data_IF_357085972723
#
_entry.id   IF_357085972723
#
_cell.length_a   1.000
_cell.length_b   1.000
_cell.length_c   1.000
_cell.angle_alpha   90.00
_cell.angle_beta   90.00
_cell.angle_gamma   90.00
#
_symmetry.space_group_name_H-M   'P 1'
#
loop_
_entity.id
_entity.type
_entity.pdbx_description
1 polymer ?
#
# COMPACT_ATOMS: atom_id res chain seq x y z
N UNK A 1 -19.59 1.46 -5.54
CA UNK A 1 -19.06 0.33 -5.90
C UNK A 1 -18.72 -0.77 -4.91
N UNK A 2 -18.81 -1.57 -5.62
CA UNK A 2 -18.27 -3.26 -4.61
C UNK A 2 -17.23 -2.91 -4.14
N UNK A 3 -16.98 -3.67 -2.92
CA UNK A 3 -15.43 -3.62 -1.92
C UNK A 3 -14.49 -4.20 -2.99
N UNK A 4 -14.34 -5.14 -3.36
CA UNK A 4 -13.27 -5.62 -5.15
C UNK A 4 -13.45 -4.10 -5.59
N UNK A 5 -14.29 -3.64 -6.16
CA UNK A 5 -13.67 -2.70 -7.06
C UNK A 5 -13.05 -1.21 -6.51
N UNK A 6 -13.47 -1.40 -5.37
CA UNK A 6 -12.53 -0.18 -4.42
C UNK A 6 -11.38 -1.12 -4.12
N UNK A 7 -11.34 -2.07 -4.14
CA UNK A 7 -9.78 -2.62 -3.16
C UNK A 7 -8.52 -2.27 -4.91
N UNK A 8 -9.27 -3.17 -6.19
CA UNK A 8 -8.63 -2.32 -7.10
C UNK A 8 -8.58 -1.45 -7.79
N UNK A 9 -9.06 -0.48 -7.64
CA UNK A 9 -9.08 1.49 -7.55
C UNK A 9 -7.97 1.71 -6.44
N UNK A 10 -8.05 1.48 -5.25
CA UNK A 10 -6.97 1.66 -4.20
C UNK A 10 -5.47 0.86 -5.13
N UNK A 11 -5.64 -0.21 -5.00
CA UNK A 11 -4.31 -0.48 -5.43
C UNK A 11 -3.83 0.17 -7.29
N UNK A 12 -4.75 0.31 -8.06
CA UNK A 12 -4.37 1.02 -9.53
C UNK A 12 -3.73 2.37 -8.84
N UNK A 13 -4.64 3.08 -7.72
CA UNK A 13 -4.15 4.65 -7.46
C UNK A 13 -2.52 4.29 -7.05
N UNK A 14 -1.93 3.44 -6.50
CA UNK A 14 -0.66 3.42 -6.04
C UNK A 14 -0.24 3.64 -6.97
N UNK A 15 -0.08 2.53 -8.12
CA UNK A 15 0.77 2.29 -9.08
C UNK A 15 0.88 3.37 -10.05
N UNK A 16 -0.32 4.19 -10.10
CA UNK A 16 -0.11 5.39 -10.51
C UNK A 16 0.47 6.74 -10.11
N UNK A 17 0.74 6.32 -8.84
CA UNK A 17 0.60 7.64 -8.37
C UNK A 17 -0.46 8.70 -8.04
N UNK A 18 -1.78 8.15 -7.95
CA UNK A 18 -3.00 9.34 -8.10
C UNK A 18 -3.12 9.49 -6.24
N UNK A 19 -2.30 10.64 -5.99
CA UNK A 19 -2.70 10.64 -5.09
C UNK A 19 -4.10 11.60 -4.32
N UNK A 20 -4.81 11.91 -5.56
CA UNK A 20 -6.39 12.40 -5.57
C UNK A 20 -7.21 11.37 -5.32
N UNK A 21 -6.99 10.08 -5.80
CA UNK A 21 -8.08 8.92 -5.62
C UNK A 21 -7.82 8.40 -4.75
N UNK A 22 -6.24 8.26 -3.86
CA UNK A 22 -5.82 7.43 -2.36
C UNK A 22 -6.70 8.09 -1.70
N UNK A 23 -6.47 9.62 -1.83
CA UNK A 23 -7.42 10.91 -1.10
C UNK A 23 -8.76 10.52 -0.31
N UNK A 24 -9.50 10.41 -1.80
CA UNK A 24 -10.70 10.17 -1.97
C UNK A 24 -10.99 8.35 -1.36
N UNK A 25 -10.31 7.43 -1.49
CA UNK A 25 -10.49 6.37 -0.80
C UNK A 25 -10.82 5.98 0.29
N UNK A 26 -9.21 6.45 0.72
CA UNK A 26 -9.15 6.74 2.35
C UNK A 26 -9.98 7.30 3.39
N UNK A 27 -10.73 6.78 4.26
CA UNK A 27 -11.45 7.46 5.43
C UNK A 27 -10.77 8.31 5.94
N UNK A 28 -10.81 9.51 6.52
CA UNK A 28 -10.11 10.66 7.09
C UNK A 28 -9.76 9.87 8.39
N UNK A 29 -9.98 9.15 9.38
CA UNK A 29 -9.33 8.18 9.85
C UNK A 29 -8.77 6.87 9.95
N UNK A 30 -8.59 6.38 9.11
CA UNK A 30 -7.75 5.25 8.40
C UNK A 30 -6.49 5.21 9.33
N UNK A 31 -6.50 3.79 9.44
CA UNK A 31 -4.79 3.28 10.08
C UNK A 31 -4.57 2.57 9.17
N UNK A 32 -3.33 2.81 9.47
CA UNK A 32 -1.86 1.92 7.83
C UNK A 32 -1.35 1.42 8.91
N UNK A 33 -1.18 0.20 9.19
CA UNK A 33 -0.03 -0.81 10.05
C UNK A 33 1.17 -1.98 8.99
N UNK A 34 2.39 -1.53 9.51
CA UNK A 34 2.92 -2.46 8.67
C UNK A 34 4.35 -3.14 9.49
N UNK A 35 4.54 -4.06 9.26
CA UNK A 35 5.18 -5.61 10.32
C UNK A 35 6.15 -4.85 10.63
N UNK A 36 7.18 -4.12 9.76
CA UNK A 36 8.30 -3.83 10.00
C UNK A 36 8.69 -2.82 10.74
N UNK A 37 8.04 -2.40 10.76
CA UNK A 37 8.20 -0.71 12.15
C UNK A 37 7.28 -1.46 13.61
N UNK A 38 5.83 -2.05 13.09
CA UNK A 38 4.86 -2.07 14.27
C UNK A 38 4.06 -0.42 14.30
N UNK A 39 4.01 0.39 14.04
CA UNK A 39 3.43 1.93 13.42
C UNK A 39 2.48 2.25 13.20
N UNK A 40 1.50 2.51 13.25
CA UNK A 40 0.16 2.74 12.70
C UNK A 40 0.44 4.29 12.33
N UNK A 41 0.57 4.12 11.21
CA UNK A 41 0.17 5.72 10.03
C UNK A 41 -0.92 6.18 9.73
N UNK A 42 -1.47 7.40 10.21
CA UNK A 42 -2.99 8.20 9.89
C UNK A 42 -2.77 8.23 8.03
N UNK A 43 -3.91 9.02 7.83
CA UNK A 43 -4.68 8.98 6.47
C UNK A 43 -3.10 9.55 6.08
N UNK A 44 -2.90 11.25 6.50
CA UNK A 44 -1.71 11.96 5.75
C UNK A 44 -0.97 11.62 5.72
N UNK A 45 0.03 11.10 6.55
CA UNK A 45 1.35 10.12 6.94
C UNK A 45 1.17 8.74 5.76
N UNK A 46 0.51 8.03 5.61
CA UNK A 46 0.42 6.99 4.73
C UNK A 46 -0.45 7.69 3.07
N UNK A 47 -0.50 8.40 3.06
CA UNK A 47 -0.75 8.75 1.78
C UNK A 47 0.78 9.20 0.94
N UNK A 48 1.18 9.94 2.17
CA UNK A 48 2.43 11.21 2.02
C UNK A 48 3.75 9.84 1.42
N UNK A 49 3.21 8.56 2.15
CA UNK A 49 4.39 7.48 2.28
C UNK A 49 4.06 6.85 0.88
N UNK A 50 3.19 6.81 0.43
CA UNK A 50 2.73 6.21 -0.75
C UNK A 50 3.19 7.17 -2.55
N UNK A 51 2.83 8.16 -1.87
CA UNK A 51 3.64 9.36 -3.17
C UNK A 51 4.64 9.32 -3.16
N UNK A 52 5.72 9.04 -2.03
CA UNK A 52 7.32 8.92 -2.26
C UNK A 52 7.37 7.87 -3.01
N UNK A 53 7.28 6.55 -2.81
CA UNK A 53 7.43 5.34 -3.15
C UNK A 53 6.70 5.77 -4.49
N UNK A 54 5.63 6.24 -5.02
CA UNK A 54 5.87 6.74 -6.69
C UNK A 54 6.43 7.01 -7.38
N UNK A 55 7.16 8.19 -6.60
CA UNK A 55 7.77 9.45 -7.32
C UNK A 55 9.36 7.98 -7.00
N UNK A 56 9.27 7.44 -6.89
CA UNK A 56 11.14 6.74 -6.23
C UNK A 56 10.79 5.37 -7.40
N UNK A 57 10.13 5.05 -7.97
CA UNK A 57 9.71 3.54 -8.21
C UNK A 57 8.38 3.26 -8.90
N UNK A 58 8.54 2.88 -10.22
CA UNK A 58 7.35 1.97 -10.58
C UNK A 58 6.78 0.96 -9.73
N UNK A 59 6.03 0.56 -9.77
CA UNK A 59 5.53 -0.54 -9.20
C UNK A 59 4.17 -1.21 -10.08
N UNK A 60 3.77 -2.93 -9.66
CA UNK A 60 2.91 -3.38 -10.36
C UNK A 60 2.29 -3.95 -9.33
N UNK A 61 1.52 -4.65 -8.93
CA UNK A 61 0.56 -5.09 -7.73
C UNK A 61 0.04 -6.35 -8.43
N UNK A 62 0.61 -7.74 -8.16
CA UNK A 62 0.37 -9.09 -9.10
C UNK A 62 -0.48 -10.16 -8.11
N UNK A 63 -1.47 -9.80 -8.06
CA UNK A 63 -2.38 -10.61 -7.05
C UNK A 63 -2.45 -11.93 -6.88
N UNK A 64 -2.14 -13.01 -6.31
CA UNK A 64 -2.10 -14.28 -5.93
C UNK A 64 -2.97 -15.00 -5.55
N UNK A 65 -3.91 -14.31 -4.97
CA UNK A 65 -5.18 -14.37 -4.14
C UNK A 65 -5.58 -13.30 -3.30
N UNK A 66 -7.13 -13.49 -3.37
CA UNK A 66 -7.22 -12.59 -2.80
C UNK A 66 -9.34 -13.35 -2.51
N UNK A 67 -9.56 -12.77 -1.15
CA UNK A 67 -10.83 -13.28 -0.55
C UNK A 67 -11.83 -11.97 -0.03
N UNK A 68 -12.69 -12.04 0.11
CA UNK A 68 -13.94 -10.81 0.15
C UNK A 68 -14.75 -11.53 1.57
N UNK A 69 -14.66 -11.09 2.70
CA UNK A 69 -15.32 -11.35 3.72
C UNK A 69 -16.03 -10.67 4.61
N UNK A 70 -17.24 -10.32 4.13
CA UNK A 70 -17.84 -8.91 4.49
C UNK A 70 -17.48 -7.62 4.12
N UNK A 71 -16.67 -7.07 5.33
CA UNK A 71 -15.88 -5.57 4.83
C UNK A 71 -14.75 -5.52 4.69
N UNK A 72 -13.87 -6.68 4.66
CA UNK A 72 -12.83 -7.34 4.53
C UNK A 72 -12.39 -7.63 3.52
N UNK A 73 -11.18 -7.38 2.68
CA UNK A 73 -10.28 -8.02 2.19
C UNK A 73 -8.82 -8.63 2.17
N UNK A 74 -8.52 -10.08 2.08
CA UNK A 74 -7.70 -10.47 2.90
C UNK A 74 -7.29 -11.33 1.59
N UNK A 75 -5.55 -10.19 1.22
CA UNK A 75 -5.14 -10.65 -0.31
C UNK A 75 -3.55 -10.99 -0.01
N UNK A 76 -2.69 -11.89 -1.09
CA UNK A 76 -1.66 -11.98 -0.82
C UNK A 76 -1.18 -11.42 -2.17
N UNK A 77 -0.28 -11.07 -2.53
CA UNK A 77 0.39 -10.34 -3.81
C UNK A 77 1.87 -10.32 -4.17
N UNK A 78 2.30 -10.29 -4.93
CA UNK A 78 3.36 -9.45 -5.43
C UNK A 78 3.65 -7.93 -5.85
N UNK A 79 4.67 -7.44 -5.26
CA UNK A 79 5.08 -6.35 -5.81
C UNK A 79 6.17 -6.17 -6.23
N UNK A 80 6.09 -5.74 -7.86
CA UNK A 80 7.16 -5.66 -8.83
C UNK A 80 7.37 -4.65 -8.58
N UNK A 81 8.88 -4.18 -8.21
CA UNK A 81 9.39 -3.11 -7.77
C UNK A 81 10.46 -2.15 -8.92
N UNK A 82 10.90 -1.34 -10.06
CA UNK A 82 11.81 -0.46 -10.24
C UNK A 82 11.90 0.80 -9.69
N UNK A 83 13.51 0.76 -9.64
CA UNK A 83 13.98 2.10 -9.21
C UNK A 83 13.86 2.70 -10.65
N UNK A 84 13.70 4.23 -10.12
CA UNK A 84 13.79 5.16 -11.43
C UNK A 84 15.11 5.46 -11.61
N UNK A 85 15.35 6.00 -10.28
CA UNK A 85 17.25 6.07 -10.35
C UNK A 85 17.94 5.43 -11.07
N UNK A 86 18.11 3.87 -10.36
CA UNK A 86 19.21 2.87 -10.41
C UNK A 86 18.74 1.70 -11.46
N UNK A 87 17.48 1.84 -12.11
CA UNK A 87 16.79 0.75 -12.43
C UNK A 87 16.88 -0.54 -11.62
N UNK A 88 17.26 -0.81 -10.32
CA UNK A 88 17.33 -1.89 -9.46
C UNK A 88 15.97 -2.24 -9.81
N UNK A 89 15.63 -4.01 -9.98
CA UNK A 89 14.82 -4.08 -9.06
C UNK A 89 14.28 -4.93 -8.19
N UNK A 90 13.30 -5.46 -8.07
CA UNK A 90 12.76 -6.38 -6.86
C UNK A 90 11.15 -7.11 -6.69
N UNK A 91 10.85 -8.26 -6.45
CA UNK A 91 10.15 -8.60 -5.98
C UNK A 91 9.70 -8.82 -4.57
N UNK A 92 8.46 -8.02 -4.13
CA UNK A 92 8.55 -8.03 -2.42
C UNK A 92 6.84 -8.68 -2.39
N UNK A 93 6.94 -10.10 -1.78
CA UNK A 93 5.90 -10.68 -1.49
C UNK A 93 5.31 -10.12 -0.17
N UNK A 94 3.97 -10.09 -0.42
CA UNK A 94 3.03 -9.11 0.50
C UNK A 94 1.56 -9.97 0.74
N UNK A 95 0.95 -10.04 2.32
CA UNK A 95 0.00 -10.27 3.02
C UNK A 95 -0.69 -9.13 3.64
N UNK A 96 -2.02 -8.38 3.22
CA UNK A 96 -2.66 -7.45 3.00
C UNK A 96 -3.98 -7.83 3.92
N UNK A 97 -4.36 -7.17 4.64
CA UNK A 97 -5.53 -7.03 5.46
C UNK A 97 -6.18 -5.58 5.31
N UNK A 98 -7.38 -5.66 4.49
CA UNK A 98 -7.86 -4.31 4.19
C UNK A 98 -9.74 -4.46 4.85
N UNK A 99 -9.49 -3.42 5.79
CA UNK A 99 -11.16 -2.64 6.01
C UNK A 99 -11.97 -2.14 4.82
N UNK A 100 -12.83 -2.25 4.24
CA UNK A 100 -13.32 -1.21 3.59
C UNK A 100 -15.12 -0.78 3.90
N UNK A 101 -15.58 -0.02 4.34
CA UNK A 101 -16.38 0.63 4.70
C UNK A 101 -16.88 2.06 4.58
N UNK A 102 -18.69 1.72 3.64
CA UNK A 102 -18.89 3.09 3.27
C UNK A 102 -17.88 3.60 2.20
N UNK A 103 -17.86 2.85 1.30
CA UNK A 103 -16.80 2.87 -0.02
C UNK A 103 -15.58 3.62 0.50
N UNK A 104 -15.13 3.38 1.74
CA UNK A 104 -13.98 3.89 2.55
C UNK A 104 -12.88 2.66 2.64
N UNK A 105 -11.35 2.69 2.46
CA UNK A 105 -10.51 2.01 3.41
C UNK A 105 -10.29 2.71 4.48
N UNK A 106 -10.85 1.96 5.82
CA UNK A 106 -10.91 2.36 7.28
C UNK A 106 -9.34 1.82 7.58
N UNK A 107 -8.83 0.66 7.65
CA UNK A 107 -7.58 0.07 8.67
C UNK A 107 -6.95 -0.76 7.01
N UNK A 108 -6.09 -1.16 7.56
CA UNK A 108 -4.79 -1.49 6.40
C UNK A 108 -3.77 -2.41 7.55
N UNK A 109 -3.49 -3.78 7.53
CA UNK A 109 -2.66 -4.47 7.93
C UNK A 109 -1.90 -4.74 7.07
N UNK A 110 -0.43 -4.89 7.15
CA UNK A 110 0.82 -5.07 5.87
C UNK A 110 1.73 -5.64 6.18
N UNK A 111 2.08 -6.83 5.72
CA UNK A 111 2.96 -8.17 6.23
C UNK A 111 3.61 -8.07 5.05
N UNK A 112 5.05 -7.88 4.86
CA UNK A 112 5.65 -7.81 3.82
C UNK A 112 7.32 -8.67 4.80
N UNK A 113 8.10 -9.03 3.52
CA UNK A 113 9.21 -9.32 3.84
C UNK A 113 10.58 -8.25 3.80
N UNK A 114 10.70 -7.83 5.06
CA UNK A 114 11.85 -6.73 4.98
C UNK A 114 13.37 -6.89 3.94
N UNK A 115 13.35 -8.45 3.92
CA UNK A 115 14.81 -8.71 2.90
C UNK A 115 14.76 -8.67 1.75
N UNK A 116 13.81 -8.60 0.64
CA UNK A 116 12.97 -8.55 -0.18
C UNK A 116 13.00 -6.77 -0.50
N UNK A 117 13.20 -5.91 0.35
CA UNK A 117 12.75 -4.38 0.46
C UNK A 117 13.97 -4.03 -0.51
N UNK A 118 14.17 -3.14 -1.77
CA UNK A 118 15.26 -2.28 -2.17
C UNK A 118 15.38 -1.13 -1.09
N UNK A 119 16.14 -1.03 -0.39
CA UNK A 119 16.42 0.63 0.48
C UNK A 119 15.89 1.62 0.39
N UNK A 120 16.31 2.03 -0.59
CA UNK A 120 15.59 3.13 -1.29
C UNK A 120 14.51 3.65 -1.63
N UNK A 121 13.48 2.05 -2.38
CA UNK A 121 11.88 2.60 -2.52
C UNK A 121 11.64 2.45 -1.02
N UNK A 122 12.31 2.07 -0.13
CA UNK A 122 11.42 1.84 1.16
C UNK A 122 11.70 3.01 2.47
N UNK A 123 12.90 3.79 1.67
CA UNK A 123 13.20 5.20 2.93
C UNK A 123 12.05 5.95 3.18
N UNK A 124 11.47 6.55 2.30
CA UNK A 124 10.14 7.14 2.45
C UNK A 124 9.32 6.66 4.19
N UNK A 125 8.73 5.62 3.74
CA UNK A 125 8.38 4.31 4.48
C UNK A 125 8.48 4.36 5.87
N UNK A 126 9.64 3.87 6.04
CA UNK A 126 10.51 3.81 7.43
C UNK A 126 10.56 5.59 8.33
N UNK A 127 11.21 6.34 7.18
CA UNK A 127 10.76 8.00 7.93
C UNK A 127 9.70 8.23 8.11
N UNK A 128 8.55 8.27 7.18
CA UNK A 128 7.23 8.11 7.32
C UNK A 128 6.40 7.97 8.52
N UNK A 129 7.34 6.75 9.12
CA UNK A 129 6.56 5.98 10.19
C UNK A 129 7.10 6.34 11.47
N UNK A 130 8.41 6.89 11.63
CA UNK A 130 9.10 7.52 12.31
C UNK A 130 9.04 8.71 13.38
N UNK A 131 8.17 9.42 12.16
CA UNK A 131 7.72 10.49 12.25
C UNK A 131 6.32 10.82 13.04
#
# INVERSE_FOLDING_TARGET
>A
MSIESIADAFFAAIENGDVDTLNRLYDDEAGIWHNFDGITQNKKDGVQTLAQFAAAAESKYVIEERFVIGDRVIQRHNIHVRMKASGATNVIPVSIFLTIRDGKVTEIYEYLDSAHVVPEAFEGIKSGAAA
#
